data_IF_322339537220
#
_entry.id   IF_322339537220
#
_cell.length_a   1.000
_cell.length_b   1.000
_cell.length_c   1.000
_cell.angle_alpha   90.00
_cell.angle_beta   90.00
_cell.angle_gamma   90.00
#
_symmetry.space_group_name_H-M   'P 1'
#
loop_
_entity.id
_entity.type
_entity.pdbx_description
1 polymer ?
#
# COMPACT_ATOMS: atom_id res chain seq x y z
N UNK A 1 23.76 -24.18 19.08
CA UNK A 1 22.30 -23.40 18.92
C UNK A 1 21.35 -24.29 18.18
N UNK A 2 20.44 -24.86 18.80
CA UNK A 2 19.37 -25.53 18.06
C UNK A 2 17.73 -24.32 17.99
N UNK A 3 17.81 -24.27 16.96
CA UNK A 3 16.23 -23.12 16.79
C UNK A 3 14.94 -24.08 16.52
N UNK A 4 14.31 -23.71 17.36
CA UNK A 4 13.24 -24.28 18.57
C UNK A 4 11.60 -23.79 17.81
N UNK A 5 12.36 -22.70 16.66
CA UNK A 5 10.55 -21.83 16.18
C UNK A 5 10.91 -21.54 14.90
N UNK A 6 9.98 -21.13 14.11
CA UNK A 6 10.10 -20.40 12.79
C UNK A 6 9.15 -19.70 12.79
N UNK A 7 8.81 -17.83 12.12
CA UNK A 7 8.12 -17.16 12.26
C UNK A 7 7.59 -16.88 10.81
N UNK A 8 6.72 -17.16 10.19
CA UNK A 8 6.57 -16.47 9.03
C UNK A 8 5.50 -15.24 8.69
N UNK A 9 6.01 -14.45 7.83
CA UNK A 9 5.32 -13.46 7.62
C UNK A 9 3.95 -13.74 6.40
N UNK A 10 2.60 -12.95 6.38
CA UNK A 10 2.02 -13.83 5.11
C UNK A 10 1.80 -12.99 3.95
N UNK A 11 2.03 -11.79 4.23
CA UNK A 11 2.10 -10.73 2.57
C UNK A 11 3.20 -10.79 2.17
N UNK A 12 3.04 -11.28 0.70
CA UNK A 12 4.40 -11.20 -0.22
C UNK A 12 5.40 -12.22 0.39
N UNK A 13 5.40 -13.38 1.40
CA UNK A 13 5.98 -14.34 1.61
C UNK A 13 5.27 -15.82 1.90
N UNK A 14 3.52 -15.85 2.51
CA UNK A 14 3.06 -17.17 2.14
C UNK A 14 2.40 -16.87 1.23
N UNK A 15 1.77 -16.02 0.78
CA UNK A 15 0.83 -15.66 -0.31
C UNK A 15 1.16 -14.29 -0.77
N UNK A 16 1.16 -14.20 -2.56
CA UNK A 16 1.26 -13.20 -3.36
C UNK A 16 0.13 -12.42 -3.14
N UNK A 17 -0.54 -11.56 -2.96
CA UNK A 17 -1.60 -10.98 -2.72
C UNK A 17 -1.58 -9.62 -3.77
N UNK A 18 -0.39 -9.33 -3.64
CA UNK A 18 -0.39 -7.83 -4.41
C UNK A 18 -1.28 -8.24 -5.94
N UNK A 19 -1.19 -9.22 -6.49
CA UNK A 19 -2.70 -8.91 -7.46
C UNK A 19 -3.80 -9.18 -7.21
N UNK A 20 -4.42 -9.51 -6.47
CA UNK A 20 -5.41 -9.52 -5.84
C UNK A 20 -5.61 -8.43 -5.41
N UNK A 21 -4.70 -7.33 -4.37
CA UNK A 21 -5.48 -5.80 -4.40
C UNK A 21 -5.46 -5.15 -5.10
N UNK A 22 -4.11 -4.79 -5.83
CA UNK A 22 -3.95 -3.59 -6.82
C UNK A 22 -5.45 -3.05 -7.61
N UNK A 23 -6.24 -4.39 -7.83
CA UNK A 23 -7.63 -3.69 -8.59
C UNK A 23 -8.63 -2.74 -7.25
N UNK A 24 -8.54 -3.20 -6.29
CA UNK A 24 -9.03 -2.79 -5.29
C UNK A 24 -8.26 -1.09 -4.90
N UNK A 25 -6.99 -0.87 -4.96
CA UNK A 25 -6.53 0.60 -4.49
C UNK A 25 -6.89 1.18 -5.84
N UNK A 26 -7.05 0.82 -7.18
CA UNK A 26 -7.39 1.98 -8.10
C UNK A 26 -8.17 2.19 -8.08
N UNK A 27 -9.48 1.59 -8.21
CA UNK A 27 -10.79 1.61 -7.79
C UNK A 27 -10.77 2.62 -6.91
N UNK A 28 -10.28 2.72 -5.46
CA UNK A 28 -9.87 3.75 -4.48
C UNK A 28 -9.69 5.38 -5.22
N UNK A 29 -8.62 4.82 -6.14
CA UNK A 29 -7.60 6.00 -6.62
C UNK A 29 -8.66 6.89 -7.43
N UNK A 30 -9.42 6.10 -8.72
CA UNK A 30 -10.51 6.07 -9.64
C UNK A 30 -11.60 7.33 -8.90
N UNK A 31 -11.53 7.54 -7.93
CA UNK A 31 -12.82 8.45 -6.86
C UNK A 31 -12.06 9.67 -6.84
N UNK A 32 -10.76 10.00 -6.62
CA UNK A 32 -10.12 11.18 -6.86
C UNK A 32 -8.97 11.24 -7.81
N UNK A 33 -9.86 11.67 -8.69
CA UNK A 33 -9.27 11.80 -10.49
C UNK A 33 -8.40 13.00 -9.66
N UNK A 34 -8.22 14.11 -9.13
CA UNK A 34 -6.92 15.09 -9.02
C UNK A 34 -5.43 14.53 -8.27
N UNK A 35 -5.52 13.20 -7.86
CA UNK A 35 -4.31 12.66 -7.95
C UNK A 35 -3.77 12.77 -8.76
N UNK A 36 -4.05 12.09 -10.15
CA UNK A 36 -3.97 11.58 -11.30
C UNK A 36 -2.74 10.84 -11.28
N UNK A 37 -3.43 9.24 -10.30
CA UNK A 37 -2.24 8.34 -9.52
C UNK A 37 -3.49 6.92 -10.55
N UNK A 38 -2.49 6.36 -10.77
CA UNK A 38 -2.86 4.56 -10.92
C UNK A 38 -2.02 3.72 -10.73
N UNK A 39 -1.66 3.05 -9.86
CA UNK A 39 -0.68 2.03 -9.83
C UNK A 39 0.09 1.43 -10.49
N UNK A 40 0.75 0.79 -10.34
CA UNK A 40 1.33 -0.58 -11.35
C UNK A 40 1.17 -1.65 -10.34
N UNK A 41 1.57 -3.01 -11.15
CA UNK A 41 1.47 -3.83 -10.04
C UNK A 41 3.16 -4.20 -9.55
N UNK A 42 4.05 -3.15 -10.19
CA UNK A 42 5.84 -3.02 -9.76
C UNK A 42 5.46 -2.02 -8.33
N UNK A 43 4.66 -0.91 -8.64
CA UNK A 43 4.76 0.08 -7.74
C UNK A 43 3.89 -0.89 -5.71
N UNK A 44 3.14 -1.58 -6.63
CA UNK A 44 1.62 -2.36 -5.76
C UNK A 44 2.59 -3.12 -4.20
N UNK A 45 4.42 -3.89 -5.54
CA UNK A 45 4.68 -5.05 -4.84
C UNK A 45 6.05 -4.41 -4.08
N UNK A 46 6.60 -3.00 -3.84
CA UNK A 46 7.22 -2.34 -2.97
C UNK A 46 6.65 -1.81 -2.20
N UNK A 47 5.53 -2.09 -1.68
CA UNK A 47 4.99 -1.35 -1.05
C UNK A 47 4.70 -2.60 0.52
N UNK A 48 4.90 -3.72 0.03
CA UNK A 48 5.18 -5.04 0.83
C UNK A 48 5.80 -4.80 2.05
N UNK A 49 5.87 -5.36 3.40
CA UNK A 49 6.57 -5.06 4.35
C UNK A 49 6.86 -3.57 4.81
N UNK A 50 5.93 -2.35 4.31
CA UNK A 50 6.42 -1.06 4.66
C UNK A 50 5.17 -0.53 4.99
N UNK A 51 4.97 0.34 6.33
CA UNK A 51 4.62 1.26 7.10
C UNK A 51 3.52 2.29 6.30
N UNK A 52 2.18 2.04 6.38
CA UNK A 52 1.19 3.22 6.09
C UNK A 52 2.12 4.52 5.41
N UNK A 53 2.53 5.57 6.39
CA UNK A 53 3.75 6.36 6.30
C UNK A 53 4.08 6.21 4.87
N UNK A 54 4.79 5.20 4.58
CA UNK A 54 6.09 5.14 4.09
C UNK A 54 4.99 4.85 2.50
N UNK A 55 4.82 4.06 2.68
CA UNK A 55 3.61 4.00 1.70
C UNK A 55 2.76 4.81 1.01
N UNK A 56 2.39 5.91 2.03
CA UNK A 56 1.68 7.16 1.49
C UNK A 56 2.92 8.12 0.68
N UNK A 57 3.71 8.22 1.52
CA UNK A 57 5.10 9.17 0.66
C UNK A 57 5.79 8.90 -0.51
N UNK A 58 5.66 7.38 -0.42
CA UNK A 58 6.04 6.88 -1.92
C UNK A 58 4.71 6.77 -3.23
N UNK A 59 3.77 7.02 -2.83
CA UNK A 59 2.81 7.04 -3.37
C UNK A 59 2.21 8.07 -4.03
N UNK A 60 2.57 8.96 -3.33
CA UNK A 60 1.94 10.42 -3.52
C UNK A 60 2.94 11.79 -3.44
N UNK A 61 4.56 11.27 -3.37
CA UNK A 61 5.58 12.10 -3.28
C UNK A 61 5.05 13.52 -2.90
N UNK A 62 4.63 14.17 -4.46
CA UNK A 62 4.36 15.41 -4.43
C UNK A 62 2.88 16.28 -3.85
N UNK A 63 2.42 15.22 -3.01
CA UNK A 63 1.30 15.44 -1.97
C UNK A 63 1.71 16.37 -0.77
N UNK A 64 1.25 17.32 -0.26
CA UNK A 64 1.81 17.69 1.27
C UNK A 64 1.14 16.49 2.02
N UNK A 65 2.21 16.64 3.34
CA UNK A 65 2.29 15.34 4.15
C UNK A 65 0.98 14.88 4.92
N UNK A 66 0.57 16.66 5.33
CA UNK A 66 -0.97 16.52 6.11
C UNK A 66 -2.12 16.03 5.42
N UNK A 67 -1.94 16.55 4.06
CA UNK A 67 -3.11 16.00 2.55
C UNK A 67 -2.58 14.71 2.30
N UNK A 68 -1.41 13.96 2.37
CA UNK A 68 -1.39 12.38 2.03
C UNK A 68 -1.82 12.15 3.56
N UNK A 69 -1.98 12.48 4.48
CA UNK A 69 -2.36 11.41 5.94
C UNK A 69 -3.99 11.40 5.77
N UNK A 70 -4.19 12.83 5.64
CA UNK A 70 -5.69 12.98 5.18
C UNK A 70 -6.37 12.06 4.44
N UNK A 71 -5.78 11.89 3.10
CA UNK A 71 -6.33 10.62 1.94
C UNK A 71 -6.92 9.33 2.98
N UNK A 72 -5.62 8.94 3.20
CA UNK A 72 -5.47 7.62 3.83
C UNK A 72 -6.23 7.22 4.63
N UNK A 73 -6.51 8.26 5.88
CA UNK A 73 -7.61 8.17 6.81
C UNK A 73 -8.98 7.92 6.60
N UNK A 74 -8.57 9.07 5.34
CA UNK A 74 -10.44 8.94 5.39
C UNK A 74 -10.80 7.21 4.17
N UNK A 75 -9.54 6.75 3.77
CA UNK A 75 -9.55 5.65 3.02
C UNK A 75 -10.19 4.25 4.17
N UNK A 76 -9.56 4.61 5.57
CA UNK A 76 -10.12 3.53 6.29
C UNK A 76 -11.15 3.15 6.67
N UNK A 77 -12.00 4.45 6.37
CA UNK A 77 -13.44 4.48 7.00
C UNK A 77 -14.30 4.01 6.24
N UNK A 78 -14.06 3.76 5.12
CA UNK A 78 -14.93 3.11 3.44
C UNK A 78 -14.09 2.00 3.50
#
# INVERSE_FOLDING_TARGET
MNKTAIIFDLDGTLWGTSKKVLPAWNIVLDRYPELNKKLTQEEMNSFFGKTLDEIAEMMLPSVDEKKRLDFFIKLEVT
#
